data_IF_086489812497
#
_entry.id   IF_086489812497
#
_cell.length_a   1.000
_cell.length_b   1.000
_cell.length_c   1.000
_cell.angle_alpha   90.00
_cell.angle_beta   90.00
_cell.angle_gamma   90.00
#
_symmetry.space_group_name_H-M   'P 1'
#
loop_
_entity.id
_entity.type
_entity.pdbx_description
1 polymer ?
#
# COMPACT_ATOMS: atom_id res chain seq x y z
N UNK A 1 -44.08 27.05 -19.00
CA UNK A 1 -42.97 25.70 -19.22
C UNK A 1 -41.88 25.60 -19.72
N UNK A 2 -40.49 25.27 -18.97
CA UNK A 2 -39.25 26.02 -19.48
C UNK A 2 -39.07 25.11 -20.65
N UNK A 3 -38.34 26.17 -21.72
CA UNK A 3 -37.83 25.36 -23.06
C UNK A 3 -37.03 24.21 -23.34
N UNK A 4 -37.21 23.44 -23.88
CA UNK A 4 -36.03 22.35 -23.96
C UNK A 4 -34.42 22.76 -23.97
N UNK A 5 -34.40 23.86 -24.52
CA UNK A 5 -32.95 24.28 -24.47
C UNK A 5 -32.45 25.08 -22.91
N UNK A 6 -33.63 25.58 -22.27
CA UNK A 6 -33.68 25.82 -20.90
C UNK A 6 -33.28 25.10 -19.89
N UNK A 7 -33.94 23.59 -20.45
CA UNK A 7 -33.71 22.49 -19.49
C UNK A 7 -32.29 21.50 -19.89
N UNK A 8 -32.03 21.81 -21.17
CA UNK A 8 -30.85 21.44 -21.00
C UNK A 8 -29.47 21.73 -20.87
N UNK A 9 -29.44 23.09 -20.92
CA UNK A 9 -28.84 24.23 -20.51
C UNK A 9 -28.35 23.95 -19.07
N UNK A 10 -29.84 23.65 -18.17
CA UNK A 10 -29.35 23.19 -16.78
C UNK A 10 -28.84 22.21 -16.45
N UNK A 11 -28.97 21.23 -17.09
CA UNK A 11 -28.48 19.55 -17.25
C UNK A 11 -26.50 20.48 -17.15
N UNK A 12 -26.51 20.36 -18.43
CA UNK A 12 -24.81 20.26 -18.76
C UNK A 12 -24.26 21.69 -17.28
N UNK A 13 -25.10 22.43 -17.34
CA UNK A 13 -24.16 23.08 -15.85
C UNK A 13 -24.25 22.59 -15.01
N UNK A 14 -25.15 21.30 -14.31
CA UNK A 14 -25.04 20.57 -13.14
C UNK A 14 -23.98 19.67 -13.54
N UNK A 15 -23.61 18.69 -14.49
CA UNK A 15 -22.68 17.96 -15.20
C UNK A 15 -21.44 18.88 -14.90
N UNK A 16 -21.01 19.73 -15.62
CA UNK A 16 -20.25 20.70 -15.36
C UNK A 16 -19.36 20.62 -14.15
N UNK A 17 -20.69 21.32 -12.87
CA UNK A 17 -20.42 21.23 -11.42
C UNK A 17 -19.52 20.04 -11.09
N UNK A 18 -20.21 19.13 -11.30
CA UNK A 18 -20.17 17.70 -10.56
C UNK A 18 -18.41 17.47 -11.14
N UNK A 19 -18.55 17.40 -12.49
CA UNK A 19 -17.31 16.97 -13.30
C UNK A 19 -15.78 17.82 -12.28
N UNK A 20 -16.46 19.13 -12.12
CA UNK A 20 -15.32 20.07 -11.09
C UNK A 20 -15.22 19.28 -10.14
N UNK A 21 -16.08 19.21 -8.99
CA UNK A 21 -16.16 18.38 -7.90
C UNK A 21 -15.31 17.38 -8.04
N UNK A 22 -15.88 16.11 -9.17
CA UNK A 22 -15.10 15.04 -9.23
C UNK A 22 -13.31 15.20 -9.51
N UNK A 23 -12.95 16.04 -10.19
CA UNK A 23 -11.37 16.76 -10.27
C UNK A 23 -10.96 17.16 -8.73
N UNK A 24 -11.88 17.70 -7.80
CA UNK A 24 -11.26 18.03 -6.95
C UNK A 24 -11.29 16.98 -5.79
N UNK A 25 -12.08 16.29 -5.57
CA UNK A 25 -11.87 15.07 -5.10
C UNK A 25 -10.82 13.82 -5.20
N UNK A 26 -10.52 14.02 -6.84
CA UNK A 26 -9.40 12.90 -7.41
C UNK A 26 -8.39 13.71 -6.94
N UNK A 27 -8.16 14.92 -6.85
CA UNK A 27 -6.95 15.24 -6.51
C UNK A 27 -6.75 15.23 -4.81
N UNK A 28 -7.49 15.29 -4.29
CA UNK A 28 -7.99 15.35 -2.96
C UNK A 28 -7.45 13.67 -2.19
N UNK A 29 -7.98 12.72 -3.21
CA UNK A 29 -7.63 11.33 -3.14
C UNK A 29 -6.55 11.21 -3.21
N UNK A 30 -5.42 11.39 -4.19
CA UNK A 30 -4.22 11.56 -4.89
C UNK A 30 -3.20 11.92 -3.56
N UNK A 31 -3.21 12.87 -2.98
CA UNK A 31 -2.86 13.68 -2.18
C UNK A 31 -2.30 12.62 -1.05
N UNK A 32 -4.06 12.24 -0.52
CA UNK A 32 -3.89 11.26 0.88
C UNK A 32 -3.18 9.64 0.36
N UNK A 33 -3.28 9.02 -1.10
CA UNK A 33 -2.85 8.15 -1.11
C UNK A 33 -1.15 8.45 -1.52
N UNK A 34 -0.89 9.58 -1.82
CA UNK A 34 0.62 9.58 -1.59
C UNK A 34 1.10 9.91 -0.10
N UNK A 35 0.24 10.36 0.76
CA UNK A 35 0.78 10.66 2.23
C UNK A 35 1.00 8.82 2.87
N UNK A 36 0.29 7.54 2.02
CA UNK A 36 0.19 6.55 2.44
C UNK A 36 1.61 5.58 2.17
N UNK A 37 1.60 6.08 0.31
CA UNK A 37 2.97 5.69 0.28
C UNK A 37 4.50 5.85 1.08
N UNK A 38 4.21 7.22 1.65
CA UNK A 38 5.08 8.10 2.24
C UNK A 38 5.30 7.31 3.53
N UNK A 39 4.17 6.93 4.15
CA UNK A 39 4.01 6.06 5.59
C UNK A 39 4.87 4.80 5.40
N UNK A 40 4.26 3.95 4.21
CA UNK A 40 4.28 2.62 3.44
C UNK A 40 6.34 2.49 3.61
N UNK A 41 6.73 3.62 2.92
CA UNK A 41 8.23 3.60 2.19
C UNK A 41 8.53 3.61 3.61
N UNK A 42 8.94 4.19 4.71
CA UNK A 42 9.15 4.86 5.80
C UNK A 42 8.79 3.49 6.84
N UNK A 43 8.34 2.61 6.98
CA UNK A 43 8.46 0.83 7.58
C UNK A 43 9.14 0.24 6.53
N UNK A 44 8.76 0.81 5.36
CA UNK A 44 9.73 -0.56 4.47
C UNK A 44 11.27 0.21 4.62
N UNK A 45 12.04 1.08 4.94
CA UNK A 45 13.19 1.78 5.40
C UNK A 45 13.67 1.02 6.08
N UNK A 46 12.98 1.35 7.41
CA UNK A 46 13.19 0.83 8.62
C UNK A 46 13.40 -0.51 9.11
N UNK A 47 12.59 -1.02 7.95
CA UNK A 47 12.71 -3.01 7.55
C UNK A 47 14.21 -3.10 7.28
N UNK A 48 14.41 -2.36 5.95
CA UNK A 48 16.08 -2.44 5.51
C UNK A 48 17.55 -2.03 6.93
N UNK A 49 17.12 -1.52 7.03
CA UNK A 49 17.78 -0.84 8.27
C UNK A 49 18.65 -2.07 9.30
N UNK A 50 16.99 -2.18 9.60
CA UNK A 50 17.06 -3.16 10.87
C UNK A 50 17.13 -4.45 10.64
N UNK A 51 17.13 -5.57 9.69
CA UNK A 51 17.36 -6.37 8.71
C UNK A 51 18.48 -6.76 8.06
N UNK A 52 19.63 -7.24 8.75
CA UNK A 52 20.84 -7.47 7.78
C UNK A 52 21.38 -8.82 7.20
N UNK A 53 20.45 -9.50 8.11
CA UNK A 53 20.47 -11.04 8.10
C UNK A 53 19.11 -11.35 8.18
N UNK A 54 18.81 -12.75 6.66
CA UNK A 54 17.62 -12.82 6.41
C UNK A 54 17.23 -14.20 6.84
N UNK A 55 16.08 -14.70 7.34
CA UNK A 55 16.59 -16.29 7.45
C UNK A 55 14.70 -16.82 6.92
N UNK A 56 14.79 -17.72 7.20
CA UNK A 56 13.67 -18.96 6.89
C UNK A 56 12.63 -19.33 7.90
N UNK A 57 13.48 -19.09 9.10
CA UNK A 57 12.83 -19.17 10.15
C UNK A 57 12.48 -18.06 11.11
N UNK A 58 12.69 -17.05 10.44
CA UNK A 58 11.61 -15.95 10.89
C UNK A 58 10.79 -15.47 10.34
N UNK A 59 9.50 -15.04 11.30
CA UNK A 59 8.31 -13.77 10.45
C UNK A 59 8.43 -12.87 9.90
N UNK A 60 7.96 -12.91 8.75
CA UNK A 60 8.08 -11.58 8.04
C UNK A 60 6.29 -11.35 7.41
N UNK A 61 6.00 -10.21 7.07
CA UNK A 61 4.76 -9.62 6.90
C UNK A 61 4.52 -8.74 5.79
N UNK A 62 3.74 -8.73 4.76
CA UNK A 62 3.43 -7.67 4.11
C UNK A 62 2.33 -6.79 4.35
N UNK A 63 2.52 -5.30 5.19
CA UNK A 63 1.21 -5.07 5.82
C UNK A 63 1.17 -3.80 4.94
N UNK A 64 -0.19 -3.72 4.10
CA UNK A 64 -1.14 -3.16 3.22
C UNK A 64 -2.18 -2.14 4.55
N UNK A 65 -1.43 -0.66 4.24
CA UNK A 65 -2.20 0.37 4.70
C UNK A 65 -3.35 0.46 3.62
N UNK A 66 -4.74 0.04 4.68
CA UNK A 66 -5.91 0.41 3.87
C UNK A 66 -6.77 1.66 4.54
N UNK A 67 -7.79 2.15 4.07
CA UNK A 67 -8.60 2.78 4.98
C UNK A 67 -9.20 1.85 5.87
N UNK A 68 -9.10 2.23 7.36
CA UNK A 68 -9.50 1.56 8.85
C UNK A 68 -9.32 0.88 9.12
N UNK A 69 -8.19 -0.11 8.01
CA UNK A 69 -7.53 -1.47 8.52
C UNK A 69 -6.02 -1.67 8.07
N UNK A 70 -5.35 -2.49 8.61
CA UNK A 70 -4.21 -2.97 8.17
C UNK A 70 -4.70 -4.42 7.97
N UNK A 71 -4.21 -4.91 6.70
CA UNK A 71 -4.02 -6.38 6.31
C UNK A 71 -2.77 -6.37 6.41
N UNK A 72 -2.34 -8.32 6.63
CA UNK A 72 -0.95 -8.50 6.62
C UNK A 72 -1.22 -9.55 6.14
N UNK A 73 -0.14 -10.41 4.95
CA UNK A 73 0.56 -10.85 4.47
C UNK A 73 1.53 -11.65 5.19
N UNK A 74 1.41 -13.11 5.32
CA UNK A 74 2.37 -13.54 5.88
C UNK A 74 3.42 -14.36 4.98
N UNK A 75 5.03 -14.08 4.89
CA UNK A 75 5.93 -14.15 3.97
C UNK A 75 7.11 -15.29 4.51
N UNK A 76 7.74 -15.71 3.48
CA UNK A 76 8.41 -16.59 4.17
C UNK A 76 9.78 -16.03 3.23
N UNK A 77 10.98 -15.59 3.70
CA UNK A 77 12.65 -15.73 2.80
C UNK A 77 12.29 -16.55 2.02
N UNK A 78 12.60 -16.34 1.00
CA UNK A 78 13.51 -17.09 -0.33
C UNK A 78 14.83 -17.15 -0.60
N UNK A 79 15.19 -16.11 -1.25
CA UNK A 79 16.77 -15.62 -1.80
C UNK A 79 17.16 -14.07 -1.56
N UNK A 80 18.18 -13.67 -1.39
CA UNK A 80 18.96 -12.92 -1.41
C UNK A 80 19.89 -12.27 -2.35
N UNK A 81 19.92 -11.47 -3.41
CA UNK A 81 19.93 -10.98 -4.13
C UNK A 81 21.43 -9.35 -4.15
N UNK A 82 22.17 -9.16 -5.09
CA UNK A 82 22.75 -8.06 -4.85
C UNK A 82 22.10 -6.80 -4.68
N UNK A 83 20.51 -6.16 -5.40
CA UNK A 83 20.26 -5.25 -5.32
C UNK A 83 18.75 -5.51 -4.64
N UNK A 84 18.41 -6.67 -4.70
CA UNK A 84 17.11 -7.03 -3.64
C UNK A 84 16.65 -8.61 -2.69
N UNK A 85 15.79 -8.29 -2.13
CA UNK A 85 15.51 -9.49 -1.28
C UNK A 85 14.28 -10.09 -1.85
N UNK A 86 14.27 -11.52 -1.95
CA UNK A 86 12.59 -11.89 -2.50
C UNK A 86 12.20 -12.86 -0.97
N UNK A 87 10.54 -12.31 -0.94
CA UNK A 87 10.01 -13.33 0.03
C UNK A 87 9.26 -14.18 -1.22
N UNK A 88 8.33 -15.13 -0.13
CA UNK A 88 7.02 -16.15 -1.16
C UNK A 88 5.92 -15.70 0.12
N UNK A 89 4.72 -15.79 -0.49
CA UNK A 89 4.00 -15.83 0.16
C UNK A 89 3.65 -17.26 1.22
N UNK A 90 3.55 -17.25 2.81
CA UNK A 90 3.11 -18.56 3.19
C UNK A 90 2.90 -19.62 3.02
N UNK A 91 1.19 -19.24 2.68
CA UNK A 91 0.20 -19.86 2.31
C UNK A 91 0.72 -20.56 0.67
N UNK A 92 0.03 -22.08 0.90
CA UNK A 92 0.55 -22.86 0.02
C UNK A 92 -0.37 -22.76 -1.49
N UNK A 93 -1.68 -22.07 -1.20
CA UNK A 93 -2.45 -21.65 -2.32
C UNK A 93 -2.06 -20.61 -3.02
N UNK A 94 -1.33 -19.92 -2.66
CA UNK A 94 -0.10 -18.35 -3.17
C UNK A 94 1.57 -18.71 -3.43
N UNK A 95 1.73 -20.10 -3.64
CA UNK A 95 3.10 -20.30 -3.48
C UNK A 95 4.20 -19.37 -4.78
N UNK A 96 3.49 -19.09 -5.64
CA UNK A 96 4.10 -18.16 -6.64
C UNK A 96 4.22 -17.05 -6.39
N UNK A 97 3.11 -16.41 -5.84
CA UNK A 97 3.72 -15.21 -5.40
C UNK A 97 4.60 -14.81 -4.74
N UNK A 98 5.52 -13.50 -5.50
CA UNK A 98 7.01 -13.08 -4.99
C UNK A 98 6.59 -11.90 -4.77
N UNK A 99 7.50 -11.67 -3.49
CA UNK A 99 7.17 -9.99 -3.05
C UNK A 99 9.19 -9.93 -3.18
N UNK A 100 9.24 -8.60 -4.13
CA UNK A 100 11.17 -8.22 -4.09
C UNK A 100 10.88 -7.21 -2.83
N UNK A 101 12.12 -6.88 -2.30
CA UNK A 101 12.66 -5.75 -1.66
C UNK A 101 13.73 -5.23 -2.10
N UNK A 102 13.60 -4.14 -2.56
CA UNK A 102 15.25 -3.03 -3.34
C UNK A 102 15.42 -2.87 -2.14
N UNK A 103 16.89 -2.65 -2.41
CA UNK A 103 17.64 -2.17 -1.23
C UNK A 103 18.20 -0.40 -1.37
N UNK A 104 17.65 0.00 -2.81
CA UNK A 104 18.23 1.13 -2.91
C UNK A 104 17.06 2.01 -3.46
N UNK A 105 15.75 1.92 -2.67
CA UNK A 105 14.69 2.23 -3.64
C UNK A 105 14.22 4.05 -2.77
N UNK A 106 14.21 4.94 -3.57
CA UNK A 106 13.76 6.32 -2.73
C UNK A 106 12.63 6.40 -2.53
N UNK A 107 12.14 7.43 -2.37
CA UNK A 107 10.78 7.34 -1.49
C UNK A 107 9.72 7.97 -3.02
N UNK A 108 10.23 8.49 -3.85
CA UNK A 108 9.71 9.20 -4.89
C UNK A 108 9.36 7.97 -6.02
N UNK A 109 10.41 6.94 -5.75
CA UNK A 109 9.85 5.35 -6.61
C UNK A 109 9.23 4.75 -6.12
N UNK A 110 8.19 4.87 -4.71
CA UNK A 110 7.57 3.79 -3.76
C UNK A 110 6.23 4.35 -4.26
N UNK A 111 5.42 3.90 -5.17
CA UNK A 111 4.34 3.44 -5.33
C UNK A 111 3.39 2.56 -4.87
N UNK A 112 3.75 2.04 -3.25
CA UNK A 112 3.07 1.36 -3.21
C UNK A 112 2.39 1.24 -1.89
N UNK A 113 1.50 0.87 -1.06
CA UNK A 113 0.28 1.41 0.15
C UNK A 113 0.64 0.56 1.02
N UNK A 114 2.04 -0.74 0.82
CA UNK A 114 2.22 -1.49 1.68
C UNK A 114 3.41 -1.95 1.90
N UNK A 115 4.34 -2.48 2.65
CA UNK A 115 5.58 -2.69 2.82
C UNK A 115 5.55 -3.64 3.86
N UNK A 116 7.13 -4.30 3.03
CA UNK A 116 7.38 -5.98 4.12
C UNK A 116 7.80 -5.60 5.30
N UNK A 117 7.59 -6.39 6.49
CA UNK A 117 8.19 -5.57 7.62
C UNK A 117 8.69 -7.02 8.48
N UNK A 118 9.50 -7.14 9.58
CA UNK A 118 9.67 -8.09 10.25
C UNK A 118 8.66 -8.17 10.91
N UNK A 119 9.01 -8.88 12.03
CA UNK A 119 7.78 -9.10 13.46
C UNK A 119 7.82 -8.23 14.50
N UNK A 120 8.93 -8.03 14.67
CA UNK A 120 9.01 -6.21 15.50
C UNK A 120 7.95 -5.17 15.36
N UNK A 121 8.42 -4.94 13.73
CA UNK A 121 7.66 -4.09 13.53
C UNK A 121 6.00 -4.32 13.11
N UNK A 122 5.79 -5.63 13.07
CA UNK A 122 4.70 -6.36 13.10
C UNK A 122 3.83 -5.83 14.41
N UNK A 123 4.63 -6.65 15.40
CA UNK A 123 3.59 -6.87 16.96
C UNK A 123 3.66 -4.94 17.94
N UNK A 124 4.60 -4.08 16.82
CA UNK A 124 4.35 -3.08 17.22
C UNK A 124 3.01 -2.16 16.47
N UNK A 125 2.99 -2.54 15.53
CA UNK A 125 1.69 -2.45 14.91
C UNK A 125 0.59 -2.67 15.30
N UNK A 126 0.76 -3.92 16.00
CA UNK A 126 -0.69 -4.59 16.25
C UNK A 126 -1.13 -4.26 17.56
N UNK A 127 -0.64 -3.61 18.27
CA UNK A 127 -0.53 -2.68 19.43
C UNK A 127 -1.74 -1.80 19.20
N UNK A 128 -1.31 -0.82 18.72
CA UNK A 128 -2.23 0.14 17.77
C UNK A 128 -3.52 -0.13 16.92
N UNK A 129 -3.43 -0.94 16.22
CA UNK A 129 -4.07 -1.46 14.77
C UNK A 129 -4.55 -2.84 15.21
N UNK A 130 -5.72 -3.04 14.27
CA UNK A 130 -6.33 -4.08 14.57
C UNK A 130 -5.69 -4.78 13.11
N UNK A 131 -5.09 -5.76 12.84
CA UNK A 131 -4.47 -6.17 12.12
C UNK A 131 -5.23 -7.78 11.08
N UNK A 132 -5.93 -7.58 9.75
CA UNK A 132 -6.57 -8.47 9.08
C UNK A 132 -5.11 -9.80 8.53
N UNK A 133 -4.97 -10.96 9.19
CA UNK A 133 -4.08 -12.13 8.63
C UNK A 133 -5.44 -12.03 7.18
N UNK A 134 -4.29 -12.01 5.72
CA UNK A 134 -4.74 -12.86 4.44
C UNK A 134 -4.33 -14.17 3.94
N UNK A 135 -5.32 -15.12 4.02
CA UNK A 135 -4.48 -16.76 3.95
C UNK A 135 -4.43 -16.48 2.41
#
# INVERSE_FOLDING_TARGET
MKSISERLNGIFEKETKLNIEKIKLDKKFDKLYSKINSIAFELYQEFIETNQNFSRDEEYYKIYLQPKSLLAEELIFDRMYEDFIEFKHKSPHRKNHTVSVYFDIKENDYNSNGAVVDKNQYDRLSKDFAINIRA
#
